data_IF_413444037138
#
_entry.id   IF_413444037138
#
_cell.length_a   1.000
_cell.length_b   1.000
_cell.length_c   1.000
_cell.angle_alpha   90.00
_cell.angle_beta   90.00
_cell.angle_gamma   90.00
#
_symmetry.space_group_name_H-M   'P 1'
#
loop_
_entity.id
_entity.type
_entity.pdbx_description
1 polymer ?
#
# COMPACT_ATOMS: atom_id res chain seq x y z
N UNK A 1 16.61 22.90 13.24
CA UNK A 1 15.21 22.26 14.15
C UNK A 1 15.79 20.84 13.38
N UNK A 2 16.04 19.79 14.06
CA UNK A 2 16.32 18.47 13.77
C UNK A 2 14.86 17.66 13.84
N UNK A 3 13.77 17.33 13.72
CA UNK A 3 13.04 16.78 13.10
C UNK A 3 13.22 15.27 13.16
N UNK A 4 12.25 14.41 14.03
CA UNK A 4 13.08 12.46 13.58
C UNK A 4 12.18 12.25 12.46
N UNK A 5 13.05 11.85 11.55
CA UNK A 5 12.69 11.14 10.57
C UNK A 5 11.84 10.16 11.06
N UNK A 6 10.58 9.37 10.26
CA UNK A 6 10.36 8.26 10.54
C UNK A 6 9.94 7.75 8.99
N UNK A 7 10.65 6.56 8.60
CA UNK A 7 10.02 6.24 7.41
C UNK A 7 9.06 5.16 7.46
N UNK A 8 8.29 5.14 6.79
CA UNK A 8 6.88 4.26 6.59
C UNK A 8 7.02 4.19 5.69
N UNK A 9 6.49 2.41 4.63
CA UNK A 9 6.36 2.11 4.13
C UNK A 9 4.76 2.00 3.56
N UNK A 10 4.74 2.11 2.58
CA UNK A 10 3.37 2.32 1.86
C UNK A 10 3.13 1.79 0.33
N UNK A 11 1.95 0.89 0.78
CA UNK A 11 1.71 -0.05 -0.36
C UNK A 11 0.52 0.76 -1.04
N UNK A 12 0.65 1.22 -2.24
CA UNK A 12 0.30 1.53 -2.73
C UNK A 12 -0.65 0.61 -4.51
N UNK A 13 -1.95 0.63 -4.91
CA UNK A 13 -2.56 0.15 -5.35
C UNK A 13 -3.56 1.09 -6.42
N UNK A 14 -3.20 0.80 -7.86
CA UNK A 14 -4.25 1.77 -8.55
C UNK A 14 -4.54 0.31 -9.60
N UNK A 15 -5.97 0.69 -10.18
CA UNK A 15 -6.68 -0.49 -11.48
C UNK A 15 -7.37 -0.01 -12.14
N UNK A 16 -7.29 -0.38 -13.16
CA UNK A 16 -8.48 -0.23 -14.42
C UNK A 16 -9.02 -1.62 -14.68
N UNK A 17 -10.66 -0.80 -14.93
CA UNK A 17 -11.40 -2.23 -15.16
C UNK A 17 -12.53 -0.98 -15.88
N UNK A 18 -13.47 -1.92 -16.89
CA UNK A 18 -14.47 -1.76 -17.79
C UNK A 18 -15.44 -0.44 -17.02
N UNK A 19 -15.30 -0.35 -15.51
CA UNK A 19 -16.51 0.13 -14.67
C UNK A 19 -16.04 1.57 -14.19
N UNK A 20 -14.87 1.16 -13.02
CA UNK A 20 -13.98 1.79 -12.20
C UNK A 20 -12.92 2.08 -12.55
N UNK A 21 -11.94 2.83 -12.72
CA UNK A 21 -10.93 3.85 -12.32
C UNK A 21 -10.70 3.95 -11.20
N UNK A 22 -9.38 2.81 -9.83
CA UNK A 22 -9.44 3.16 -8.92
C UNK A 22 -7.99 3.76 -8.44
N UNK A 23 -7.48 4.12 -7.01
CA UNK A 23 -6.30 4.38 -6.42
C UNK A 23 -6.48 4.43 -5.51
N UNK A 24 -5.26 3.88 -4.17
CA UNK A 24 -5.75 3.90 -3.05
C UNK A 24 -4.17 3.22 -2.19
N UNK A 25 -4.04 4.18 -0.92
CA UNK A 25 -3.22 3.27 -0.20
C UNK A 25 -4.13 1.69 0.36
N UNK A 26 -3.30 0.88 0.22
CA UNK A 26 -3.80 -0.97 0.33
C UNK A 26 -3.05 -0.94 1.78
N UNK A 27 -1.91 -0.51 2.28
CA UNK A 27 -1.36 -0.73 3.59
C UNK A 27 -0.52 0.05 3.55
N UNK A 28 -0.31 0.61 5.19
CA UNK A 28 1.07 1.16 5.90
C UNK A 28 1.77 1.08 7.09
N UNK A 29 2.76 0.51 7.14
CA UNK A 29 3.54 0.29 7.97
C UNK A 29 5.19 0.88 8.18
N UNK A 30 5.46 0.92 9.33
CA UNK A 30 7.00 1.06 9.89
C UNK A 30 7.97 0.08 9.54
N UNK A 31 7.34 -1.24 9.10
CA UNK A 31 7.75 -2.70 9.19
C UNK A 31 7.86 -3.33 7.66
N UNK A 32 8.27 -3.63 6.78
CA UNK A 32 8.77 -3.80 5.53
C UNK A 32 8.56 -4.88 5.53
N UNK A 33 8.16 -5.77 6.18
CA UNK A 33 7.75 -6.78 6.06
C UNK A 33 6.43 -7.41 6.43
N UNK A 34 5.75 -6.96 7.06
CA UNK A 34 4.29 -5.89 6.55
C UNK A 34 3.73 -5.94 5.76
N UNK A 35 4.51 -5.24 5.22
CA UNK A 35 3.76 -4.26 3.85
C UNK A 35 4.39 -4.96 2.86
N UNK A 36 5.11 -5.86 2.75
CA UNK A 36 5.49 -7.07 1.14
C UNK A 36 4.93 -7.81 1.67
N UNK A 37 4.12 -8.52 2.85
CA UNK A 37 3.24 -9.35 3.57
C UNK A 37 2.09 -9.42 2.67
N UNK A 38 1.61 -7.76 2.92
CA UNK A 38 0.14 -7.30 2.12
C UNK A 38 0.24 -7.67 0.52
N UNK A 39 1.32 -7.08 0.16
CA UNK A 39 1.63 -7.63 -1.58
C UNK A 39 1.96 -8.66 -1.78
N UNK A 40 2.10 -9.52 -0.88
CA UNK A 40 2.36 -11.34 -1.51
C UNK A 40 1.01 -11.94 -1.88
N UNK A 41 -0.35 -11.59 -0.64
CA UNK A 41 -1.56 -11.79 -0.28
C UNK A 41 -2.05 -11.26 -1.81
N UNK A 42 -1.55 -10.22 -2.05
CA UNK A 42 -2.18 -9.34 -3.23
C UNK A 42 -2.07 -10.59 -4.54
N UNK A 43 -0.79 -10.31 -4.57
CA UNK A 43 -0.07 -11.71 -5.67
C UNK A 43 -0.95 -13.18 -5.90
N UNK A 44 -0.93 -13.70 -4.68
CA UNK A 44 -1.83 -15.14 -4.39
C UNK A 44 -3.25 -14.93 -4.67
N UNK A 45 -4.00 -13.98 -4.54
CA UNK A 45 -5.33 -13.55 -5.17
C UNK A 45 -5.50 -13.13 -6.35
N UNK A 46 -4.07 -12.91 -7.05
CA UNK A 46 -4.14 -12.50 -8.34
C UNK A 46 -5.23 -11.03 -8.36
N UNK A 47 -5.02 -10.20 -7.42
CA UNK A 47 -5.62 -8.93 -7.54
C UNK A 47 -6.85 -8.88 -7.24
N UNK A 48 -7.92 -9.67 -7.43
CA UNK A 48 -9.27 -10.20 -7.69
C UNK A 48 -10.32 -9.04 -6.71
N UNK A 49 -9.77 -8.69 -5.68
CA UNK A 49 -10.33 -7.69 -5.03
C UNK A 49 -10.40 -5.86 -6.05
N UNK A 50 -9.92 -5.93 -6.54
CA UNK A 50 -9.52 -4.27 -7.37
C UNK A 50 -9.46 -4.67 -8.61
N UNK A 51 -9.36 -5.97 -9.60
CA UNK A 51 -9.39 -6.09 -10.71
C UNK A 51 -10.14 -7.11 -11.43
N UNK A 52 -10.65 -7.58 -12.72
CA UNK A 52 -11.60 -8.68 -12.67
C UNK A 52 -10.45 -9.05 -14.15
N UNK A 53 -9.69 -9.69 -13.83
CA UNK A 53 -8.66 -9.76 -14.80
C UNK A 53 -9.25 -11.48 -15.92
N UNK A 54 -9.15 -11.20 -17.06
CA UNK A 54 -9.58 -13.20 -17.51
C UNK A 54 -8.12 -13.93 -17.02
N UNK A 55 -8.34 -14.42 -16.06
CA UNK A 55 -7.27 -15.36 -15.65
C UNK A 55 -6.35 -16.05 -16.40
N UNK A 56 -7.05 -16.65 -17.60
CA UNK A 56 -6.41 -17.91 -18.65
C UNK A 56 -5.50 -17.17 -19.61
N UNK A 57 -5.81 -15.59 -19.37
CA UNK A 57 -5.32 -14.76 -20.76
C UNK A 57 -4.50 -13.25 -19.85
N UNK A 58 -4.70 -14.00 -18.67
CA UNK A 58 -3.54 -12.04 -17.94
C UNK A 58 -2.23 -12.70 -18.14
N UNK A 59 -1.50 -11.53 -18.50
CA UNK A 59 -0.29 -10.93 -18.05
C UNK A 59 0.44 -10.99 -16.56
N UNK A 60 1.61 -11.22 -16.15
CA UNK A 60 1.80 -10.89 -14.39
C UNK A 60 3.08 -10.21 -15.04
N UNK A 61 3.66 -9.06 -14.15
CA UNK A 61 4.68 -8.89 -13.95
C UNK A 61 5.19 -8.91 -12.53
N UNK A 62 6.12 -9.24 -11.72
CA UNK A 62 6.67 -9.15 -10.30
C UNK A 62 7.88 -8.78 -10.19
N UNK A 63 8.28 -7.97 -9.37
CA UNK A 63 9.28 -7.72 -8.32
C UNK A 63 9.73 -7.70 -7.50
N UNK A 64 10.24 -7.14 -7.04
CA UNK A 64 11.08 -7.24 -5.35
C UNK A 64 10.13 -6.40 -4.56
N UNK A 65 9.50 -5.21 -4.85
CA UNK A 65 8.63 -4.59 -4.32
C UNK A 65 7.08 -4.06 -5.07
N UNK A 66 7.06 -4.66 -5.64
CA UNK A 66 5.99 -4.38 -7.15
C UNK A 66 4.98 -5.73 -7.50
N UNK A 67 3.80 -5.34 -8.09
CA UNK A 67 3.21 -6.48 -8.77
C UNK A 67 2.27 -5.52 -9.45
N UNK A 68 2.00 -6.32 -11.01
CA UNK A 68 1.44 -5.72 -12.46
C UNK A 68 0.66 -6.63 -12.98
N UNK A 69 -0.52 -6.83 -12.85
CA UNK A 69 -1.35 -8.03 -13.66
C UNK A 69 -2.24 -6.98 -14.80
N UNK A 70 -2.65 -7.64 -15.86
CA UNK A 70 -3.40 -6.84 -16.93
C UNK A 70 -3.90 -8.02 -18.02
N UNK A 71 -5.09 -7.59 -18.82
CA UNK A 71 -5.50 -8.59 -19.92
C UNK A 71 -5.51 -7.88 -21.37
N UNK A 72 -5.68 -8.44 -22.15
CA UNK A 72 -5.82 -7.55 -23.69
C UNK A 72 -7.30 -7.14 -23.94
N UNK A 73 -8.04 -7.11 -22.51
CA UNK A 73 -9.08 -6.04 -22.51
C UNK A 73 -8.95 -4.67 -21.83
N UNK A 74 -7.68 -4.56 -21.45
CA UNK A 74 -6.79 -3.03 -20.80
C UNK A 74 -7.79 -3.23 -19.68
N UNK A 75 -8.10 -4.11 -19.02
CA UNK A 75 -8.50 -4.75 -17.35
C UNK A 75 -6.77 -4.63 -16.79
N UNK A 76 -6.58 -3.79 -15.54
CA UNK A 76 -5.16 -4.22 -15.44
C UNK A 76 -5.35 -3.69 -13.99
N UNK A 77 -4.71 -4.00 -13.16
CA UNK A 77 -3.80 -3.45 -11.74
C UNK A 77 -2.49 -3.91 -11.70
N UNK A 78 -2.07 -2.51 -10.80
CA UNK A 78 -0.31 -2.11 -9.99
C UNK A 78 -0.46 -2.19 -8.77
N UNK A 79 0.47 -2.69 -8.34
CA UNK A 79 0.45 -2.61 -6.83
C UNK A 79 2.29 -1.96 -6.77
N UNK A 80 2.80 -1.26 -5.89
CA UNK A 80 4.11 -0.74 -5.67
C UNK A 80 4.49 -0.30 -4.07
N UNK A 81 5.11 -0.85 -3.22
CA UNK A 81 5.53 -0.21 -2.43
C UNK A 81 7.06 1.08 -1.93
N UNK A 82 6.16 2.04 -1.66
CA UNK A 82 7.37 3.34 -1.60
C UNK A 82 7.70 3.49 0.13
N UNK A 83 8.96 4.61 -0.01
CA UNK A 83 9.17 4.66 1.37
C UNK A 83 8.88 6.07 1.38
N UNK A 84 8.15 6.30 2.29
CA UNK A 84 8.09 7.65 3.04
C UNK A 84 8.50 8.33 3.90
N UNK A 85 9.43 9.24 3.69
CA UNK A 85 9.85 9.84 5.11
C UNK A 85 8.69 10.94 5.66
N UNK A 86 8.31 10.47 6.71
CA UNK A 86 7.87 11.67 7.38
C UNK A 86 8.62 12.33 8.32
N UNK A 87 8.00 14.19 8.34
CA UNK A 87 8.92 14.81 9.29
C UNK A 87 7.89 15.21 10.39
N UNK A 88 7.89 14.92 11.42
CA UNK A 88 7.03 15.22 12.61
C UNK A 88 7.50 16.40 12.97
N UNK A 89 7.17 17.47 13.32
CA UNK A 89 6.90 18.64 13.99
C UNK A 89 6.95 18.34 15.49
N UNK A 90 7.61 19.20 16.52
CA UNK A 90 7.65 18.71 18.13
C UNK A 90 6.41 18.80 18.43
N UNK A 91 5.10 20.01 17.87
CA UNK A 91 3.80 19.95 18.61
C UNK A 91 2.94 18.56 18.01
N UNK A 92 3.44 18.17 17.17
CA UNK A 92 2.41 17.14 16.77
C UNK A 92 2.91 15.21 17.63
N UNK A 93 4.62 15.34 17.91
CA UNK A 93 5.01 14.45 18.94
C UNK A 93 4.64 14.31 20.06
N UNK A 94 4.07 15.63 20.29
CA UNK A 94 3.62 16.13 21.89
C UNK A 94 1.86 15.80 22.12
N UNK A 95 1.18 16.08 21.01
CA UNK A 95 0.05 15.86 20.52
C UNK A 95 0.07 14.67 20.91
N UNK A 96 0.63 13.52 19.87
CA UNK A 96 0.16 12.28 19.62
C UNK A 96 1.03 11.50 20.78
N UNK A 97 2.00 11.84 21.89
CA UNK A 97 2.37 11.27 23.18
C UNK A 97 1.24 11.82 24.41
N UNK A 98 0.54 12.88 23.77
CA UNK A 98 -1.23 13.53 24.68
C UNK A 98 -1.89 12.13 24.83
N UNK A 99 -1.84 11.87 23.20
CA UNK A 99 -3.12 11.12 23.30
C UNK A 99 -3.29 9.76 23.47
N UNK A 100 -1.81 9.28 23.13
CA UNK A 100 -1.66 7.84 23.77
C UNK A 100 -1.83 7.47 25.22
N UNK A 101 -0.80 9.11 26.21
CA UNK A 101 -1.23 8.64 27.91
C UNK A 101 -2.58 8.36 28.24
N UNK A 102 -3.51 9.09 27.17
CA UNK A 102 -5.14 9.39 27.47
C UNK A 102 -5.85 7.92 27.41
N UNK A 103 -4.95 7.29 26.18
CA UNK A 103 -5.77 5.70 25.83
C UNK A 103 -5.36 4.79 26.77
N UNK A 104 -4.47 4.71 27.77
CA UNK A 104 -4.15 3.69 28.36
C UNK A 104 -4.53 3.99 29.48
N UNK A 105 -5.26 4.40 29.94
CA UNK A 105 -6.19 4.69 31.12
C UNK A 105 -8.04 3.79 31.09
N UNK A 106 -8.06 3.33 30.07
CA UNK A 106 -9.21 2.49 29.64
C UNK A 106 -8.93 1.08 29.89
#
# INVERSE_FOLDING_TARGET
MDGKKIVVYVLHGFWENEFTNGCAVVDVSIDLEVVTKKLDEIVESKAREYVKVQEDKAEEERGFRYFEIWDENGQSAKFYIVEQYLELSQSMMEAIAESLAKGAGK
#
